data_IF_992915431166
#
_entry.id   IF_992915431166
#
_cell.length_a   1.000
_cell.length_b   1.000
_cell.length_c   1.000
_cell.angle_alpha   90.00
_cell.angle_beta   90.00
_cell.angle_gamma   90.00
#
_symmetry.space_group_name_H-M   'P 1'
#
loop_
_entity.id
_entity.type
_entity.pdbx_description
1 polymer ?
#
# COMPACT_ATOMS: atom_id res chain seq x y z
N UNK A 1 -5.12 -17.28 22.48
CA UNK A 1 -5.77 -16.36 22.13
C UNK A 1 -4.72 -15.31 22.21
N UNK A 2 -4.26 -14.72 20.98
CA UNK A 2 -3.79 -13.57 20.70
C UNK A 2 -3.40 -12.41 21.44
N UNK A 3 -2.63 -11.51 22.56
CA UNK A 3 -2.96 -10.87 23.03
C UNK A 3 -3.38 -9.24 22.49
N UNK A 4 -4.24 -8.79 23.10
CA UNK A 4 -4.45 -7.34 22.95
C UNK A 4 -3.11 -6.57 23.16
N UNK A 5 -2.63 -5.79 22.20
CA UNK A 5 -1.71 -4.41 22.12
C UNK A 5 -2.41 -3.58 23.82
N UNK A 6 -1.30 -3.41 24.30
CA UNK A 6 -1.97 -2.48 25.39
C UNK A 6 -2.32 -0.87 24.78
N UNK A 7 -2.96 -0.24 25.22
CA UNK A 7 -3.17 1.21 24.82
C UNK A 7 -2.14 1.71 24.44
N UNK A 8 -2.26 2.56 22.97
CA UNK A 8 -1.00 3.37 22.88
C UNK A 8 -0.19 4.71 23.87
N UNK A 9 0.41 4.83 24.29
CA UNK A 9 0.88 6.09 25.16
C UNK A 9 1.27 6.47 24.14
N UNK A 10 1.99 7.86 23.27
CA UNK A 10 2.60 8.76 22.85
C UNK A 10 3.72 9.17 23.96
N UNK A 11 3.33 9.59 25.49
CA UNK A 11 4.45 10.40 26.24
C UNK A 11 5.51 9.21 26.31
N UNK A 12 5.34 8.12 26.69
CA UNK A 12 6.05 6.70 26.82
C UNK A 12 6.64 6.28 25.75
N UNK A 13 5.79 6.05 24.71
CA UNK A 13 6.56 5.76 23.13
C UNK A 13 7.75 6.86 23.09
N UNK A 14 7.54 7.93 23.02
CA UNK A 14 8.73 9.19 23.24
C UNK A 14 9.78 9.41 23.97
N UNK A 15 9.69 8.58 25.40
CA UNK A 15 10.52 9.10 26.09
C UNK A 15 11.07 7.66 26.18
N UNK A 16 11.16 6.37 25.68
CA UNK A 16 11.56 5.93 25.31
C UNK A 16 12.73 5.78 24.28
N UNK A 17 12.49 7.03 23.77
CA UNK A 17 13.40 6.94 22.31
C UNK A 17 12.79 6.73 21.13
N UNK A 18 12.26 5.64 21.35
CA UNK A 18 11.72 5.15 19.89
C UNK A 18 11.28 5.89 18.86
N UNK A 19 11.15 7.15 18.91
CA UNK A 19 10.72 8.16 17.75
C UNK A 19 11.81 8.76 17.69
N UNK A 20 12.92 8.77 17.91
CA UNK A 20 14.23 9.35 18.06
C UNK A 20 15.04 9.52 16.60
N UNK A 21 15.04 8.31 15.95
CA UNK A 21 15.84 8.23 14.48
C UNK A 21 14.69 8.84 13.80
N UNK A 22 13.48 8.99 13.98
CA UNK A 22 12.38 9.00 12.50
C UNK A 22 12.31 10.89 13.09
N UNK A 23 12.41 11.61 13.78
CA UNK A 23 12.36 12.54 14.24
C UNK A 23 13.88 13.44 13.88
N UNK A 24 14.87 12.79 13.89
CA UNK A 24 16.21 13.43 13.19
C UNK A 24 16.12 13.37 11.73
N UNK A 25 15.41 12.14 11.02
CA UNK A 25 15.04 11.47 9.63
C UNK A 25 14.06 13.11 9.04
N UNK A 26 12.83 13.25 9.77
CA UNK A 26 12.07 13.92 9.32
C UNK A 26 12.57 15.49 9.92
N UNK A 27 13.42 15.78 10.58
CA UNK A 27 13.91 17.29 10.64
C UNK A 27 14.99 17.42 9.44
N UNK A 28 15.80 16.76 8.79
CA UNK A 28 16.49 16.91 8.31
C UNK A 28 16.06 16.60 6.52
N UNK A 29 14.92 15.95 6.46
CA UNK A 29 14.32 14.97 4.97
C UNK A 29 12.71 15.64 4.90
N UNK A 30 12.10 15.88 6.21
CA UNK A 30 10.35 16.14 5.94
C UNK A 30 9.61 17.06 5.38
N UNK A 31 10.69 18.06 5.03
CA UNK A 31 10.28 18.90 3.75
C UNK A 31 10.40 19.06 2.42
N UNK A 32 10.99 17.78 2.21
CA UNK A 32 11.29 17.45 0.72
C UNK A 32 10.67 16.02 0.52
N UNK A 33 10.07 15.08 1.48
CA UNK A 33 10.01 13.68 0.85
C UNK A 33 8.88 13.51 1.84
N UNK A 34 7.79 12.94 1.78
CA UNK A 34 6.39 12.55 2.01
C UNK A 34 6.77 11.39 3.23
N UNK A 35 7.05 11.55 4.57
CA UNK A 35 6.63 10.57 5.09
C UNK A 35 6.27 9.41 5.60
N UNK A 36 6.19 8.31 5.10
CA UNK A 36 4.88 7.06 5.89
C UNK A 36 5.39 5.86 6.63
N UNK A 37 4.38 5.30 7.59
CA UNK A 37 4.59 3.99 7.82
C UNK A 37 4.04 2.74 7.09
N UNK A 38 4.10 2.06 7.19
CA UNK A 38 3.56 0.95 6.89
C UNK A 38 2.69 -0.22 8.31
N UNK A 39 1.87 -0.70 7.64
CA UNK A 39 1.08 -1.14 9.10
C UNK A 39 0.20 -2.18 8.27
N UNK A 40 0.09 -3.75 8.74
CA UNK A 40 -0.40 -4.84 7.70
C UNK A 40 -1.85 -4.78 7.69
N UNK A 41 -2.74 -4.76 6.75
CA UNK A 41 -4.15 -5.20 6.54
C UNK A 41 -4.27 -6.07 7.97
N UNK A 42 -5.43 -6.47 8.49
CA UNK A 42 -5.80 -7.31 9.49
C UNK A 42 -5.73 -8.80 8.73
N UNK A 43 -6.53 -8.33 7.30
CA UNK A 43 -6.54 -10.21 6.55
C UNK A 43 -5.03 -10.44 6.24
N UNK A 44 -3.95 -9.76 6.33
CA UNK A 44 -2.53 -10.24 5.87
C UNK A 44 -2.11 -9.87 6.89
N UNK A 45 -2.19 -9.70 8.18
CA UNK A 45 -1.67 -10.50 9.69
C UNK A 45 -1.98 -12.07 9.94
N UNK A 46 -3.03 -12.35 9.50
CA UNK A 46 -3.33 -13.80 9.87
C UNK A 46 -2.94 -14.29 9.49
N UNK A 47 -2.25 -14.46 8.18
CA UNK A 47 -0.76 -15.15 7.56
C UNK A 47 0.31 -15.35 8.38
N UNK A 48 0.59 -14.38 9.66
CA UNK A 48 1.56 -14.21 10.39
C UNK A 48 1.15 -15.42 11.02
N UNK A 49 -0.15 -15.61 11.52
CA UNK A 49 -0.64 -16.31 12.51
C UNK A 49 -0.57 -18.25 11.91
N UNK A 50 -1.23 -18.45 11.11
CA UNK A 50 -1.37 -19.76 10.10
C UNK A 50 -0.38 -20.29 9.44
N UNK A 51 0.51 -19.07 8.50
CA UNK A 51 1.11 -19.60 7.60
C UNK A 51 -0.01 -19.37 6.51
N UNK A 52 0.49 -19.65 5.31
CA UNK A 52 -0.04 -19.60 3.78
C UNK A 52 -1.27 -20.76 4.03
N UNK A 53 -0.60 -22.14 4.11
CA UNK A 53 -1.78 -23.39 3.88
C UNK A 53 -2.75 -23.02 4.96
N UNK A 54 -2.07 -22.86 6.11
CA UNK A 54 -3.69 -23.05 7.39
C UNK A 54 -4.43 -21.91 7.19
N UNK A 55 -3.29 -20.46 6.67
CA UNK A 55 -4.55 -19.03 6.00
C UNK A 55 -5.92 -19.76 4.67
N UNK A 56 -5.43 -20.33 4.01
CA UNK A 56 -6.08 -21.24 3.13
C UNK A 56 -7.50 -22.21 4.07
N UNK A 57 -7.06 -22.95 5.00
CA UNK A 57 -7.87 -23.81 5.40
C UNK A 57 -8.81 -23.23 6.30
N UNK A 58 -8.64 -22.18 7.04
CA UNK A 58 -9.05 -21.12 8.00
C UNK A 58 -10.06 -20.62 7.41
N UNK A 59 -9.22 -19.86 5.75
CA UNK A 59 -10.74 -19.16 5.45
C UNK A 59 -12.07 -20.39 4.32
N UNK A 60 -11.13 -21.56 4.46
CA UNK A 60 -12.40 -22.53 3.62
C UNK A 60 -13.71 -23.05 4.69
N UNK A 61 -13.08 -23.36 5.95
CA UNK A 61 -13.83 -24.21 6.82
C UNK A 61 -13.91 -23.68 8.15
N UNK A 62 -13.27 -22.12 8.57
CA UNK A 62 -13.39 -21.92 9.84
C UNK A 62 -13.62 -19.83 9.83
N UNK A 63 -14.40 -19.35 8.76
CA UNK A 63 -14.05 -18.18 8.15
C UNK A 63 -14.84 -16.98 9.13
N UNK A 64 -15.32 -17.32 10.24
CA UNK A 64 -15.81 -17.22 11.31
C UNK A 64 -14.34 -16.92 12.15
N UNK A 65 -13.09 -18.04 13.01
CA UNK A 65 -12.38 -17.62 13.46
C UNK A 65 -11.24 -16.62 12.91
N UNK A 66 -11.59 -16.52 11.78
CA UNK A 66 -10.64 -15.56 10.62
C UNK A 66 -10.78 -14.07 10.68
N UNK A 67 -12.33 -13.94 10.71
CA UNK A 67 -12.89 -12.54 11.36
C UNK A 67 -12.61 -12.00 12.67
N UNK A 68 -13.13 -13.33 13.02
CA UNK A 68 -12.67 -13.09 14.92
C UNK A 68 -11.13 -12.52 14.91
N UNK A 69 -10.06 -13.37 14.45
CA UNK A 69 -8.74 -12.59 14.38
C UNK A 69 -8.11 -11.32 13.72
N UNK A 70 -8.96 -11.27 12.37
CA UNK A 70 -8.88 -10.00 11.85
C UNK A 70 -9.58 -8.54 12.93
N UNK A 71 -10.21 -8.90 13.92
CA UNK A 71 -10.95 -8.03 14.83
C UNK A 71 -9.94 -8.08 15.77
N UNK A 72 -9.03 -8.75 16.17
CA UNK A 72 -7.90 -9.01 16.99
C UNK A 72 -6.83 -8.19 16.63
N UNK A 73 -6.45 -8.21 15.03
CA UNK A 73 -5.39 -7.52 14.95
C UNK A 73 -5.97 -6.31 14.37
N UNK A 74 -7.20 -5.85 13.98
CA UNK A 74 -7.92 -4.45 13.93
C UNK A 74 -7.07 -3.69 15.10
N UNK A 75 -7.44 -3.85 16.47
CA UNK A 75 -6.74 -3.34 17.00
C UNK A 75 -4.79 -3.37 17.49
N UNK A 76 -4.90 -3.82 16.80
CA UNK A 76 -3.10 -4.08 16.61
C UNK A 76 -2.60 -2.82 15.29
N UNK A 77 -3.32 -2.81 14.52
CA UNK A 77 -3.64 -1.92 13.04
C UNK A 77 -3.77 -0.11 14.03
N UNK A 78 -4.60 -0.21 14.79
CA UNK A 78 -5.11 0.76 15.61
C UNK A 78 -3.97 1.97 16.47
N UNK A 79 -3.23 0.68 17.26
CA UNK A 79 -1.71 1.11 17.92
C UNK A 79 -0.92 1.76 16.69
N UNK A 80 -0.72 0.45 15.78
CA UNK A 80 0.27 0.96 14.92
C UNK A 80 0.47 2.27 14.15
N UNK A 81 -1.28 2.94 13.77
CA UNK A 81 -1.82 4.06 13.45
C UNK A 81 -1.83 5.03 14.60
N UNK A 82 -1.39 4.75 16.01
CA UNK A 82 -0.94 5.92 16.55
C UNK A 82 0.57 6.06 16.85
N UNK A 83 1.17 4.86 16.90
CA UNK A 83 2.65 5.06 16.70
C UNK A 83 3.05 5.92 15.55
N UNK A 84 2.60 5.61 14.17
CA UNK A 84 3.11 6.67 12.86
C UNK A 84 2.36 8.01 13.05
N UNK A 85 1.33 8.21 13.87
CA UNK A 85 1.31 9.85 14.19
C UNK A 85 1.68 10.50 15.38
N UNK A 86 2.41 9.52 16.22
CA UNK A 86 3.59 10.10 17.50
C UNK A 86 4.74 10.23 16.80
N UNK A 87 5.25 9.33 15.56
CA UNK A 87 6.30 9.50 14.76
C UNK A 87 6.23 10.39 13.58
N UNK A 88 4.95 10.85 13.42
CA UNK A 88 4.77 12.55 12.67
C UNK A 88 4.87 11.80 11.18
N UNK A 89 4.28 10.63 10.71
CA UNK A 89 3.96 10.43 9.69
C UNK A 89 2.79 11.30 8.52
N UNK A 90 2.82 11.40 7.68
CA UNK A 90 1.93 11.76 6.69
C UNK A 90 1.28 10.70 5.88
N UNK A 91 1.45 9.81 5.90
CA UNK A 91 0.46 9.07 5.42
C UNK A 91 0.66 7.37 6.04
N UNK A 92 -0.31 6.44 5.65
CA UNK A 92 0.13 5.09 6.01
C UNK A 92 0.00 4.29 4.56
N UNK A 93 0.47 3.58 4.74
CA UNK A 93 0.60 2.54 3.90
C UNK A 93 -0.01 0.77 4.47
N UNK A 94 -1.18 0.92 4.00
CA UNK A 94 -1.87 -0.47 4.36
C UNK A 94 -1.64 -1.26 3.61
N UNK A 95 -0.71 -2.48 3.75
CA UNK A 95 -0.40 -3.70 2.92
C UNK A 95 -1.52 -4.98 3.06
N UNK A 96 -1.55 -5.00 1.64
CA UNK A 96 -2.79 -6.21 1.63
C UNK A 96 -1.90 -6.97 0.56
N UNK A 97 -1.56 -8.72 0.97
CA UNK A 97 -0.63 -9.29 -0.24
C UNK A 97 -1.69 -10.47 -0.37
N UNK A 98 -1.68 -11.27 -1.38
CA UNK A 98 -2.00 -12.77 -1.40
C UNK A 98 -3.63 -12.02 -1.76
N UNK A 99 -4.48 -11.21 -2.32
CA UNK A 99 -5.24 -10.62 -2.48
C UNK A 99 -6.19 -11.93 -3.48
N UNK A 100 -5.51 -12.27 -3.86
CA UNK A 100 -6.18 -13.36 -5.34
C UNK A 100 -6.47 -14.76 -4.74
N UNK A 101 -5.73 -15.34 -3.40
CA UNK A 101 -6.07 -16.01 -2.98
C UNK A 101 -6.80 -17.11 -1.60
N UNK A 102 -8.21 -15.46 -1.89
CA UNK A 102 -9.47 -15.72 -1.39
C UNK A 102 -9.91 -15.56 -1.97
N UNK A 103 -11.19 -16.01 -2.39
CA UNK A 103 -12.58 -15.49 -2.72
C UNK A 103 -12.91 -13.90 -2.62
N UNK A 104 -13.60 -13.76 -4.02
CA UNK A 104 -14.36 -12.08 -3.87
C UNK A 104 -15.18 -12.24 -2.48
N UNK A 105 -16.19 -13.33 -2.47
CA UNK A 105 -16.98 -12.87 -0.91
C UNK A 105 -16.32 -13.34 -0.18
N UNK A 106 -14.93 -14.21 0.06
CA UNK A 106 -14.11 -13.93 1.26
C UNK A 106 -13.74 -12.53 1.29
N UNK A 107 -13.08 -12.24 0.58
CA UNK A 107 -12.27 -10.67 0.49
C UNK A 107 -13.65 -9.63 0.67
N UNK A 108 -15.02 -9.85 0.45
CA UNK A 108 -15.83 -9.02 0.64
C UNK A 108 -16.03 -9.25 2.30
N UNK A 109 -15.98 -10.17 3.24
CA UNK A 109 -16.18 -10.61 4.45
C UNK A 109 -15.26 -10.38 5.36
N UNK A 110 -13.96 -11.09 5.24
CA UNK A 110 -12.91 -10.74 5.81
C UNK A 110 -11.97 -10.14 5.84
N UNK A 111 -11.95 -8.97 5.01
CA UNK A 111 -10.76 -8.15 4.70
C UNK A 111 -11.64 -6.45 4.13
N UNK A 112 -12.49 -5.71 3.68
CA UNK A 112 -13.01 -4.69 3.15
C UNK A 112 -13.86 -4.38 4.58
N UNK A 113 -14.61 -4.80 5.52
CA UNK A 113 -15.26 -4.01 6.71
C UNK A 113 -14.03 -4.02 8.01
N UNK A 114 -12.81 -4.56 7.57
CA UNK A 114 -11.52 -4.45 8.83
C UNK A 114 -10.57 -3.21 7.92
N UNK A 115 -10.23 -3.06 6.66
CA UNK A 115 -9.59 -2.11 5.86
C UNK A 115 -10.01 -0.70 6.07
N UNK A 116 -11.42 -0.62 6.13
CA UNK A 116 -12.24 0.50 6.03
C UNK A 116 -12.46 1.11 7.62
N UNK A 117 -12.07 0.32 8.57
CA UNK A 117 -12.10 0.98 9.93
C UNK A 117 -10.37 1.01 10.20
N UNK A 118 -9.68 0.46 9.41
CA UNK A 118 -8.31 1.04 9.41
C UNK A 118 -8.16 2.33 8.57
N UNK A 119 -8.62 2.16 7.66
CA UNK A 119 -8.65 3.58 6.60
C UNK A 119 -9.32 4.90 7.54
N UNK A 120 -10.01 4.46 8.42
CA UNK A 120 -10.70 5.68 9.36
C UNK A 120 -10.19 5.92 10.13
N UNK A 121 -9.54 5.11 10.74
CA UNK A 121 -8.78 5.40 11.91
C UNK A 121 -7.15 6.85 11.74
N UNK A 122 -6.77 5.62 10.37
CA UNK A 122 -5.76 6.65 9.32
C UNK A 122 -6.32 7.80 8.97
N UNK A 123 -7.41 8.22 8.96
CA UNK A 123 -8.03 9.70 8.37
C UNK A 123 -8.63 10.63 9.86
N UNK A 124 -8.50 9.55 11.13
CA UNK A 124 -9.17 10.26 12.05
C UNK A 124 -7.91 10.98 12.93
N UNK A 125 -6.85 9.88 12.71
CA UNK A 125 -4.92 10.42 12.83
C UNK A 125 -4.64 12.06 12.11
N UNK A 126 -5.39 12.15 11.12
CA UNK A 126 -5.06 13.52 10.45
C UNK A 126 -3.94 12.96 9.28
N UNK A 127 -4.08 11.78 8.72
CA UNK A 127 -3.18 11.18 8.15
C UNK A 127 -3.52 10.91 6.19
N UNK A 128 -3.15 10.76 5.42
CA UNK A 128 -3.32 10.05 4.59
C UNK A 128 -3.34 8.15 4.53
N UNK A 129 -4.31 7.92 3.97
CA UNK A 129 -4.19 6.14 3.41
C UNK A 129 -3.88 5.68 2.15
N UNK A 130 -2.99 5.23 1.83
CA UNK A 130 -2.56 4.43 0.49
C UNK A 130 -2.82 2.98 1.12
N UNK A 131 -3.74 2.28 0.19
CA UNK A 131 -3.98 0.66 0.42
C UNK A 131 -3.24 0.16 -0.89
N UNK A 132 -2.57 -0.73 -0.47
CA UNK A 132 -1.81 -1.40 -1.44
C UNK A 132 -2.20 -2.91 -1.56
N UNK A 133 -2.28 -3.10 -2.65
CA UNK A 133 -3.10 -4.62 -3.14
C UNK A 133 -2.11 -5.30 -3.78
N UNK A 134 -1.70 -6.73 -3.44
CA UNK A 134 -0.94 -7.31 -4.01
C UNK A 134 -1.59 -8.40 -4.62
N UNK A 135 -2.12 -8.84 -5.93
CA UNK A 135 -1.74 -10.07 -6.46
C UNK A 135 -2.91 -9.43 -7.35
N UNK A 136 -3.74 -10.02 -8.45
CA UNK A 136 -4.75 -10.24 -9.63
C UNK A 136 -6.07 -9.56 -9.17
N UNK A 137 -6.30 -8.10 -9.14
CA UNK A 137 -7.49 -7.38 -8.60
C UNK A 137 -8.83 -7.72 -9.29
N UNK A 138 -8.62 -8.44 -11.34
CA UNK A 138 -9.57 -8.48 -11.52
C UNK A 138 -11.05 -8.51 -11.54
N UNK A 139 -11.40 -9.56 -10.57
CA UNK A 139 -12.42 -10.11 -9.81
C UNK A 139 -13.20 -9.44 -8.45
N UNK A 140 -11.99 -8.35 -8.04
CA UNK A 140 -12.61 -7.27 -6.93
C UNK A 140 -11.82 -5.52 -7.27
N UNK A 141 -12.13 -5.18 -8.39
CA UNK A 141 -12.05 -4.17 -8.58
C UNK A 141 -12.94 -2.83 -7.37
N UNK A 142 -14.36 -3.32 -7.76
CA UNK A 142 -15.47 -2.57 -6.71
C UNK A 142 -14.62 -2.61 -5.35
N UNK A 143 -14.45 -4.18 -4.56
CA UNK A 143 -14.04 -3.75 -3.42
C UNK A 143 -13.20 -3.32 -2.89
N UNK A 144 -11.87 -3.20 -3.91
CA UNK A 144 -10.39 -2.25 -3.45
C UNK A 144 -10.69 -1.06 -3.23
N UNK A 145 -12.03 -0.56 -4.39
CA UNK A 145 -12.19 0.57 -4.03
C UNK A 145 -13.41 1.55 -3.34
N UNK A 146 -13.99 0.36 -2.82
CA UNK A 146 -14.75 0.45 -1.68
C UNK A 146 -14.71 0.72 -0.63
N UNK A 147 -13.18 0.44 -0.08
CA UNK A 147 -12.24 0.50 1.17
C UNK A 147 -12.46 2.09 1.73
N UNK A 148 -12.25 2.83 0.15
CA UNK A 148 -12.67 4.34 0.57
C UNK A 148 -11.04 4.85 0.97
N UNK A 149 -9.90 4.31 1.03
CA UNK A 149 -8.73 4.91 1.13
C UNK A 149 -8.08 6.18 0.12
N UNK A 150 -7.39 6.81 0.95
CA UNK A 150 -7.46 8.16 -0.05
C UNK A 150 -6.39 8.00 -1.46
N UNK A 151 -5.79 6.71 -1.25
CA UNK A 151 -4.65 6.27 -2.12
C UNK A 151 -4.89 4.69 -2.18
N UNK A 152 -4.70 4.45 -3.98
CA UNK A 152 -4.68 2.35 -4.36
C UNK A 152 -3.68 3.08 -4.60
N UNK A 153 -2.45 1.65 -4.65
CA UNK A 153 -1.30 1.37 -4.91
C UNK A 153 -1.70 -0.14 -5.38
N UNK A 154 -0.71 -0.77 -7.02
CA UNK A 154 -1.33 -1.43 -7.34
C UNK A 154 0.43 -2.49 -7.73
N UNK A 155 0.82 -3.51 -7.77
CA UNK A 155 1.77 -4.42 -8.28
C UNK A 155 1.36 -4.20 -9.64
N UNK A 156 2.99 -4.05 -10.54
CA UNK A 156 2.75 -4.58 -12.12
C UNK A 156 2.30 -5.92 -12.39
N UNK A 157 2.14 -5.67 -13.83
CA UNK A 157 1.60 -6.97 -14.39
C UNK A 157 2.83 -7.91 -14.41
N UNK A 158 2.23 -9.19 -13.92
CA UNK A 158 2.98 -10.41 -13.51
C UNK A 158 2.43 -11.87 -13.28
N UNK A 159 3.20 -12.74 -13.26
CA UNK A 159 2.48 -14.09 -13.20
C UNK A 159 1.12 -14.48 -13.67
N UNK A 160 1.48 -13.76 -14.97
CA UNK A 160 -0.13 -14.50 -15.66
C UNK A 160 -1.22 -13.08 -16.07
N UNK A 161 -1.48 -12.47 -14.79
CA UNK A 161 -2.00 -11.41 -14.57
C UNK A 161 -1.53 -9.96 -15.23
N UNK A 162 -2.44 -9.05 -15.69
CA UNK A 162 -2.68 -7.64 -16.51
C UNK A 162 -3.01 -6.27 -15.20
N UNK A 163 -2.16 -5.78 -15.35
CA UNK A 163 -2.70 -4.10 -14.43
C UNK A 163 -2.22 -3.51 -15.00
N UNK A 164 -2.96 -3.33 -15.90
CA UNK A 164 -3.11 -1.87 -16.81
C UNK A 164 -3.30 -0.52 -16.08
N UNK A 165 -2.34 0.32 -15.22
CA UNK A 165 -2.41 1.65 -15.54
C UNK A 165 -3.28 2.36 -15.83
N UNK A 166 -3.93 2.63 -17.59
CA UNK A 166 -4.75 3.21 -17.96
C UNK A 166 -6.22 2.31 -17.20
N UNK A 167 -6.37 1.42 -17.41
CA UNK A 167 -7.34 0.80 -16.46
C UNK A 167 -7.92 0.78 -15.54
N UNK A 168 -6.92 1.07 -14.61
CA UNK A 168 -6.62 1.45 -12.68
C UNK A 168 -7.01 2.60 -13.15
N UNK A 169 -6.61 3.92 -13.75
CA UNK A 169 -6.89 5.09 -13.77
C UNK A 169 -8.59 5.46 -14.12
N UNK A 170 -9.18 4.42 -14.99
CA UNK A 170 -10.48 4.83 -15.66
C UNK A 170 -11.76 4.43 -14.92
N UNK A 171 -10.95 3.25 -13.98
CA UNK A 171 -11.80 2.79 -13.10
C UNK A 171 -11.72 3.77 -11.68
N UNK A 172 -10.31 4.42 -11.26
CA UNK A 172 -10.25 5.08 -10.27
C UNK A 172 -11.49 6.27 -10.35
N UNK A 173 -11.26 6.93 -11.15
CA UNK A 173 -12.37 8.10 -12.12
C UNK A 173 -12.23 9.09 -11.32
N UNK A 174 -10.89 9.62 -10.70
CA UNK A 174 -10.97 10.60 -9.62
C UNK A 174 -11.33 10.75 -8.52
N UNK A 175 -11.72 9.63 -7.84
CA UNK A 175 -12.27 9.49 -6.44
C UNK A 175 -10.89 9.00 -5.62
N UNK A 176 -9.87 8.63 -5.77
CA UNK A 176 -8.75 8.45 -4.90
C UNK A 176 -7.56 8.77 -5.91
N UNK A 177 -6.70 9.26 -5.33
CA UNK A 177 -4.70 9.09 -5.71
C UNK A 177 -4.62 7.61 -6.17
N UNK A 178 -4.26 7.12 -7.30
CA UNK A 178 -3.63 6.14 -7.84
C UNK A 178 -1.79 6.44 -8.09
N UNK A 179 -1.08 5.07 -7.39
CA UNK A 179 -0.21 5.28 -7.57
C UNK A 179 0.63 3.97 -8.85
N UNK A 180 1.30 4.65 -9.20
CA UNK A 180 1.61 3.86 -10.30
C UNK A 180 2.20 2.32 -10.20
N UNK A 181 2.34 1.79 -11.23
CA UNK A 181 2.91 0.29 -11.22
C UNK A 181 3.93 -0.11 -11.99
N UNK A 182 4.72 0.67 -12.40
CA UNK A 182 5.89 0.68 -13.30
C UNK A 182 6.82 -0.33 -12.71
N UNK A 183 6.89 -1.38 -13.59
CA UNK A 183 7.97 -2.66 -13.42
C UNK A 183 9.26 -2.33 -12.71
N UNK A 184 9.15 -2.91 -11.91
CA UNK A 184 10.24 -2.42 -10.97
C UNK A 184 11.43 -3.86 -11.56
N UNK A 185 11.27 -5.30 -11.91
CA UNK A 185 11.85 -6.38 -12.02
C UNK A 185 12.43 -6.45 -13.63
N UNK A 186 11.43 -6.18 -14.10
CA UNK A 186 11.91 -6.54 -15.73
C UNK A 186 12.44 -5.12 -16.62
N UNK A 187 11.76 -4.17 -16.52
CA UNK A 187 11.58 -2.65 -17.13
C UNK A 187 12.57 -1.59 -16.69
N UNK A 188 12.85 -0.96 -14.97
CA UNK A 188 13.32 -1.18 -14.49
C UNK A 188 14.94 -1.35 -14.81
N UNK A 189 14.80 -2.40 -14.23
CA UNK A 189 16.47 -3.07 -13.64
C UNK A 189 17.06 -3.26 -15.71
N UNK A 190 16.21 -3.53 -16.21
CA UNK A 190 16.84 -4.33 -17.58
C UNK A 190 16.69 -3.82 -19.04
N UNK A 191 15.41 -2.75 -19.19
CA UNK A 191 15.03 -1.92 -19.99
C UNK A 191 15.28 -1.25 -20.60
N UNK A 192 15.39 -0.97 -22.31
CA UNK A 192 16.29 0.31 -22.18
C UNK A 192 15.78 1.47 -22.13
N UNK A 193 16.75 2.80 -22.51
CA UNK A 193 16.22 3.86 -21.80
C UNK A 193 15.20 4.33 -22.40
N UNK A 194 14.96 3.77 -23.79
CA UNK A 194 13.70 4.65 -24.76
C UNK A 194 12.52 3.79 -24.08
N UNK A 195 12.55 2.23 -23.50
CA UNK A 195 11.34 1.57 -23.26
C UNK A 195 11.03 2.28 -21.88
N UNK A 196 12.02 2.76 -21.26
CA UNK A 196 11.65 3.37 -19.64
C UNK A 196 10.86 4.25 -19.98
N UNK A 197 11.49 5.49 -21.10
CA UNK A 197 10.90 7.08 -21.30
C UNK A 197 9.28 6.67 -21.41
N UNK A 198 9.23 5.42 -22.91
CA UNK A 198 8.02 5.43 -23.27
C UNK A 198 6.93 5.00 -22.23
N UNK A 199 7.17 4.06 -21.01
CA UNK A 199 6.45 3.79 -20.00
C UNK A 199 6.01 4.62 -18.94
N UNK A 200 6.68 5.65 -18.49
CA UNK A 200 7.20 6.94 -17.68
C UNK A 200 6.13 7.72 -18.69
N UNK A 201 6.30 8.09 -20.20
CA UNK A 201 5.29 8.93 -20.53
C UNK A 201 4.11 8.37 -20.47
N UNK A 202 4.02 7.30 -20.48
CA UNK A 202 2.53 6.66 -20.82
C UNK A 202 1.92 6.68 -19.50
N UNK A 203 2.42 6.43 -18.38
CA UNK A 203 1.95 6.37 -17.03
C UNK A 203 1.32 7.97 -17.00
N UNK A 204 2.37 8.89 -17.07
CA UNK A 204 2.24 9.77 -16.41
C UNK A 204 1.17 10.71 -17.18
N UNK A 205 0.79 10.03 -18.52
CA UNK A 205 -0.61 10.47 -19.66
C UNK A 205 -1.95 10.21 -19.38
N UNK A 206 -1.58 8.81 -18.98
CA UNK A 206 -3.04 8.07 -17.67
C UNK A 206 -3.12 8.95 -16.67
N UNK A 207 -2.03 9.47 -15.45
CA UNK A 207 -2.33 9.85 -14.51
C UNK A 207 -3.06 11.35 -14.55
N UNK A 208 -2.76 12.05 -15.38
CA UNK A 208 -3.20 13.55 -15.91
C UNK A 208 -4.87 13.51 -16.46
N UNK A 209 -5.60 11.94 -16.39
CA UNK A 209 -6.90 11.59 -16.87
C UNK A 209 -7.63 11.71 -15.59
N UNK A 210 -6.72 11.26 -14.56
CA UNK A 210 -7.29 11.27 -12.78
C UNK A 210 -7.38 12.54 -12.43
N UNK A 211 -7.50 13.83 -12.93
CA UNK A 211 -7.31 14.64 -12.19
C UNK A 211 -6.39 14.81 -11.31
N UNK A 212 -5.19 14.68 -11.73
CA UNK A 212 -3.90 14.99 -11.83
C UNK A 212 -3.66 13.93 -10.20
N UNK A 213 -4.62 13.37 -9.83
CA UNK A 213 -4.56 12.47 -8.48
C UNK A 213 -3.95 11.45 -8.89
N UNK A 214 -2.68 11.04 -9.29
CA UNK A 214 -0.86 10.38 -9.45
C UNK A 214 0.25 10.24 -9.17
N UNK A 215 0.56 9.79 -8.55
CA UNK A 215 2.25 9.47 -8.07
C UNK A 215 2.69 8.55 -9.20
N UNK A 216 3.75 8.68 -9.49
CA UNK A 216 4.70 7.65 -10.22
C UNK A 216 5.37 6.87 -9.36
N UNK A 217 5.08 5.26 -9.58
CA UNK A 217 5.67 4.40 -8.38
C UNK A 217 5.76 3.32 -9.06
N UNK A 218 6.45 2.27 -8.60
CA UNK A 218 6.71 0.90 -8.98
C UNK A 218 6.35 0.19 -8.32
N UNK A 219 5.55 -0.83 -9.21
CA UNK A 219 4.89 -1.96 -8.38
C UNK A 219 5.26 -2.64 -8.00
N UNK A 220 6.42 -3.17 -7.78
CA UNK A 220 7.11 -3.85 -6.91
C UNK A 220 8.98 -3.27 -6.55
N UNK A 221 9.02 -4.05 -5.34
CA UNK A 221 10.34 -2.87 -4.68
C UNK A 221 11.41 -3.15 -5.94
N UNK A 222 12.64 -2.24 -5.68
CA UNK A 222 13.85 -2.38 -6.31
C UNK A 222 14.27 -3.49 -6.10
N UNK A 223 15.16 -4.61 -7.02
CA UNK A 223 15.44 -5.63 -6.82
C UNK A 223 17.18 -5.28 -6.45
N UNK A 224 17.90 -5.63 -6.10
CA UNK A 224 19.23 -5.55 -5.52
C UNK A 224 20.63 -5.70 -6.25
N UNK A 225 20.21 -6.16 -7.66
CA UNK A 225 20.94 -6.09 -8.54
C UNK A 225 20.58 -4.88 -9.26
N UNK A 226 19.55 -3.68 -9.17
CA UNK A 226 19.16 -3.02 -10.16
C UNK A 226 20.34 -1.94 -9.74
N UNK A 227 21.14 -1.05 -11.08
CA UNK A 227 21.96 -0.16 -10.59
C UNK A 227 21.19 1.08 -10.07
N UNK A 228 21.61 1.71 -9.34
CA UNK A 228 21.40 3.02 -8.85
C UNK A 228 21.17 4.16 -9.82
N UNK A 229 21.82 4.26 -11.01
CA UNK A 229 21.44 4.75 -12.04
C UNK A 229 20.66 4.73 -12.73
N UNK A 230 20.35 3.50 -13.03
CA UNK A 230 18.67 3.35 -13.28
C UNK A 230 17.78 3.89 -12.33
N UNK A 231 17.94 3.98 -11.03
CA UNK A 231 16.66 4.42 -10.37
C UNK A 231 16.45 6.40 -10.31
N UNK A 232 18.25 6.86 -10.49
CA UNK A 232 18.46 7.96 -10.79
C UNK A 232 17.89 8.33 -12.42
N UNK A 233 17.71 7.38 -13.43
CA UNK A 233 17.32 7.76 -14.73
C UNK A 233 15.84 8.00 -14.82
N UNK A 234 15.13 6.71 -13.76
CA UNK A 234 13.61 6.87 -13.93
C UNK A 234 13.31 7.68 -13.14
N UNK A 235 13.76 8.42 -11.78
CA UNK A 235 13.45 9.62 -11.10
C UNK A 235 13.61 10.99 -12.16
N UNK A 236 14.44 11.14 -13.00
CA UNK A 236 14.69 12.43 -13.98
C UNK A 236 13.91 12.37 -15.00
N UNK A 237 13.50 11.21 -15.36
CA UNK A 237 12.49 10.78 -16.36
C UNK A 237 11.00 11.50 -15.89
N UNK A 238 10.60 11.37 -14.63
CA UNK A 238 9.68 11.11 -14.39
C UNK A 238 9.48 12.80 -14.02
N UNK A 239 10.51 13.78 -13.47
CA UNK A 239 10.69 15.35 -13.63
C UNK A 239 10.43 15.83 -14.85
N UNK A 240 11.55 15.12 -15.58
CA UNK A 240 11.10 15.70 -16.92
C UNK A 240 9.75 15.71 -17.82
N UNK A 241 9.06 14.43 -17.53
CA UNK A 241 8.10 14.31 -18.24
C UNK A 241 6.60 14.30 -17.77
N UNK A 242 6.80 14.92 -16.08
CA UNK A 242 5.58 15.16 -15.23
C UNK A 242 5.50 16.79 -14.91
N UNK A 243 6.58 17.64 -15.32
CA UNK A 243 6.49 19.05 -15.76
C UNK A 243 5.80 19.46 -16.26
N UNK A 244 4.57 19.33 -17.31
CA UNK A 244 4.31 19.82 -17.61
C UNK A 244 2.63 19.86 -18.00
#
# INVERSE_FOLDING_TARGET
>A
MLPLPQAFDPAVFRSEGRADLARALLGEFGDRLLPFCHVASPLWGCYALWGFEGMMTMVAERPELVAHACGRLLERARHDVGAAAALGAAAIWVEECMTDMVSPAAFASLNVPFVRQVVEEIRSAGMWSIYYCCGDPADRWDLIFSVGADAVSLEESKKGFTIDIEDVVDRAGGRCTVLGNLDAIVLLAHGSREALRAEVARQVAAGRRNRSRFVMSLGSPVTPETPVERVRLYCDLVHELGAG
#
